data_IF_393357423258
#
_entry.id   IF_393357423258
#
_cell.length_a   1.000
_cell.length_b   1.000
_cell.length_c   1.000
_cell.angle_alpha   90.00
_cell.angle_beta   90.00
_cell.angle_gamma   90.00
#
_symmetry.space_group_name_H-M   'P 1'
#
loop_
_entity.id
_entity.type
_entity.pdbx_description
1 polymer ?
#
# COMPACT_ATOMS: atom_id res chain seq x y z
N UNK A 1 -4.20 -19.93 6.74
CA UNK A 1 -3.70 -18.69 6.64
C UNK A 1 -2.37 -19.07 6.87
N UNK A 2 -1.77 -18.99 7.75
CA UNK A 2 -0.07 -19.05 7.59
C UNK A 2 0.53 -19.43 6.51
N UNK A 3 0.50 -20.77 5.75
CA UNK A 3 0.48 -21.26 4.68
C UNK A 3 0.42 -20.30 3.23
N UNK A 4 -0.55 -19.60 3.28
CA UNK A 4 -0.51 -18.71 2.42
C UNK A 4 -0.22 -17.76 2.26
N UNK A 5 -0.12 -17.10 3.67
CA UNK A 5 1.18 -15.72 3.98
C UNK A 5 2.70 -16.44 3.53
N UNK A 6 2.54 -17.24 3.79
CA UNK A 6 4.32 -17.62 3.69
C UNK A 6 4.65 -18.19 2.51
N UNK A 7 3.86 -18.40 2.08
CA UNK A 7 3.78 -18.44 0.49
C UNK A 7 4.44 -17.30 -0.66
N UNK A 8 3.40 -16.42 -0.17
CA UNK A 8 3.47 -15.37 -0.52
C UNK A 8 4.70 -14.30 -0.21
N UNK A 9 5.53 -14.44 1.28
CA UNK A 9 6.39 -14.12 1.25
C UNK A 9 7.76 -14.43 0.51
N UNK A 10 7.99 -16.44 0.15
CA UNK A 10 8.71 -16.96 -0.40
C UNK A 10 8.42 -15.99 -1.78
N UNK A 11 7.42 -16.00 -2.57
CA UNK A 11 7.19 -15.29 -3.63
C UNK A 11 8.07 -13.95 -3.51
N UNK A 12 7.78 -13.08 -2.93
CA UNK A 12 8.19 -11.73 -2.49
C UNK A 12 9.69 -11.83 -1.78
N UNK A 13 10.91 -12.95 -1.86
CA UNK A 13 12.06 -13.17 -1.50
C UNK A 13 12.69 -12.54 -3.00
N UNK A 14 12.30 -13.39 -4.23
CA UNK A 14 12.45 -13.59 -5.84
C UNK A 14 12.77 -11.51 -5.98
N UNK A 15 12.10 -10.97 -5.57
CA UNK A 15 11.55 -9.47 -6.06
C UNK A 15 12.60 -8.67 -4.86
N UNK A 16 12.97 -9.19 -4.08
CA UNK A 16 13.70 -8.42 -2.98
C UNK A 16 15.11 -7.57 -3.27
N UNK A 17 15.61 -8.33 -4.57
CA UNK A 17 16.73 -7.39 -4.73
C UNK A 17 16.19 -6.26 -5.76
N UNK A 18 15.38 -6.32 -6.33
CA UNK A 18 14.88 -5.28 -6.89
C UNK A 18 14.59 -4.20 -5.92
N UNK A 19 13.65 -4.60 -5.12
CA UNK A 19 13.27 -3.84 -3.87
C UNK A 19 13.94 -2.94 -2.97
N UNK A 20 15.04 -3.82 -3.04
CA UNK A 20 16.36 -2.99 -2.07
C UNK A 20 17.26 -1.87 -2.93
N UNK A 21 17.14 -2.28 -4.28
CA UNK A 21 18.16 -1.21 -4.92
C UNK A 21 16.95 0.14 -5.31
N UNK A 22 15.26 -0.13 -5.39
CA UNK A 22 14.76 0.84 -5.12
C UNK A 22 14.65 1.81 -3.94
N UNK A 23 14.64 1.10 -2.74
CA UNK A 23 14.87 1.49 -1.02
C UNK A 23 16.32 2.52 -1.31
N UNK A 24 17.45 1.90 -1.91
CA UNK A 24 18.77 2.64 -1.90
C UNK A 24 18.29 4.14 -2.80
N UNK A 25 18.12 4.14 -3.77
CA UNK A 25 17.49 4.96 -4.33
C UNK A 25 16.64 5.95 -4.30
N UNK A 26 15.48 5.90 -3.43
CA UNK A 26 14.52 6.72 -2.43
C UNK A 26 15.54 7.43 -1.89
N UNK A 27 16.05 6.37 -0.74
CA UNK A 27 17.00 6.75 0.47
C UNK A 27 17.81 7.77 -0.04
N UNK A 28 18.92 7.61 -1.37
CA UNK A 28 19.81 8.55 -1.49
C UNK A 28 19.63 9.53 -2.30
N UNK A 29 17.88 10.20 -2.95
CA UNK A 29 17.69 11.09 -3.35
C UNK A 29 16.46 11.93 -2.41
N UNK A 30 16.26 11.07 -1.22
CA UNK A 30 15.86 11.62 0.33
C UNK A 30 16.44 12.63 0.87
N UNK A 31 17.65 12.33 1.01
CA UNK A 31 19.01 12.85 1.53
C UNK A 31 19.54 14.23 0.55
N UNK A 32 19.28 13.90 -0.84
CA UNK A 32 19.77 15.10 -1.67
C UNK A 32 19.29 16.18 -1.60
N UNK A 33 17.51 16.15 -1.73
CA UNK A 33 16.66 17.43 -1.61
C UNK A 33 16.38 17.58 -0.15
N UNK A 34 16.16 18.62 -0.03
CA UNK A 34 15.15 18.75 1.54
C UNK A 34 13.99 19.10 1.23
N UNK A 35 13.03 18.70 -0.22
CA UNK A 35 11.79 18.81 -0.27
C UNK A 35 11.49 17.92 -0.74
N UNK A 36 11.67 16.47 -0.50
CA UNK A 36 11.45 15.66 -1.25
C UNK A 36 10.59 14.29 -0.55
N UNK A 37 9.35 15.44 0.45
CA UNK A 37 8.65 14.28 1.04
C UNK A 37 8.08 13.27 0.30
N UNK A 38 7.74 13.04 -1.27
CA UNK A 38 7.13 12.41 -2.01
C UNK A 38 8.13 10.81 -1.85
N UNK A 39 8.92 11.25 -2.13
CA UNK A 39 10.16 10.10 -2.17
C UNK A 39 10.43 9.25 -0.72
N UNK A 40 9.80 9.47 0.07
CA UNK A 40 10.11 9.18 2.01
C UNK A 40 8.88 8.10 1.76
N UNK A 41 7.75 8.64 0.52
CA UNK A 41 6.40 7.46 1.01
C UNK A 41 6.29 6.41 -0.41
N UNK A 42 7.04 6.65 -1.14
CA UNK A 42 6.95 5.91 -2.79
C UNK A 42 7.37 4.63 -2.06
N UNK A 43 8.78 4.20 -1.23
CA UNK A 43 8.88 2.93 -0.86
C UNK A 43 7.54 2.03 -0.28
N UNK A 44 6.69 2.76 0.46
CA UNK A 44 5.35 2.37 1.12
C UNK A 44 4.71 2.04 0.20
N UNK A 45 4.08 2.86 -1.11
CA UNK A 45 3.33 2.62 -1.71
C UNK A 45 3.42 1.52 -2.95
N UNK A 46 4.76 1.36 -3.44
CA UNK A 46 5.59 0.38 -3.91
C UNK A 46 5.07 -0.91 -3.29
N UNK A 47 5.31 -1.38 -2.28
CA UNK A 47 4.96 -2.03 -1.47
C UNK A 47 3.65 -2.67 -1.15
N UNK A 48 2.48 -1.49 -1.40
CA UNK A 48 1.24 -1.74 -1.24
C UNK A 48 0.70 -2.37 -2.55
N UNK A 49 1.64 -2.12 -3.60
CA UNK A 49 1.34 -2.96 -4.70
C UNK A 49 1.58 -3.90 -5.23
N UNK A 50 2.56 -5.02 -3.95
CA UNK A 50 3.13 -6.40 -4.20
C UNK A 50 2.28 -7.36 -4.56
N UNK A 51 0.86 -7.36 -3.47
CA UNK A 51 -0.33 -8.50 -3.32
C UNK A 51 -0.78 -8.21 -4.48
N UNK A 52 -0.89 -7.60 -5.60
CA UNK A 52 -1.53 -7.26 -6.58
C UNK A 52 -0.37 -8.25 -8.01
N UNK A 53 1.07 -8.06 -7.44
CA UNK A 53 1.61 -9.29 -8.33
C UNK A 53 1.65 -10.25 -8.34
N UNK A 54 1.58 -10.78 -6.54
CA UNK A 54 1.45 -12.00 -6.24
C UNK A 54 0.48 -12.66 -6.77
N UNK A 55 -0.89 -11.83 -6.61
CA UNK A 55 -1.97 -12.81 -7.37
C UNK A 55 -1.63 -13.02 -8.40
N UNK A 56 -1.12 -12.07 -9.90
CA UNK A 56 -0.86 -12.10 -10.72
C UNK A 56 0.26 -13.56 -11.09
N UNK A 57 0.85 -13.80 -10.21
CA UNK A 57 1.44 -15.10 -10.33
C UNK A 57 0.80 -16.32 -10.56
N UNK A 58 -0.03 -15.85 -9.11
CA UNK A 58 -1.24 -16.85 -8.56
C UNK A 58 -1.98 -17.44 -9.83
N UNK A 59 -2.05 -16.83 -10.41
CA UNK A 59 -3.43 -16.81 -11.91
C UNK A 59 -2.70 -17.49 -12.70
N UNK A 60 -1.27 -17.11 -13.08
CA UNK A 60 -0.75 -17.65 -14.30
C UNK A 60 0.04 -19.47 -13.67
N UNK A 61 0.06 -19.29 -13.06
CA UNK A 61 -0.04 -20.43 -11.90
C UNK A 61 -0.77 -21.45 -11.88
N UNK A 62 -2.16 -21.08 -11.74
CA UNK A 62 -3.66 -21.78 -12.38
C UNK A 62 -3.79 -22.04 -10.80
N UNK A 63 -3.10 -21.30 -9.55
CA UNK A 63 -3.07 -21.74 -8.24
C UNK A 63 -4.82 -21.73 -7.90
N UNK A 64 -5.60 -21.27 -8.43
CA UNK A 64 -7.38 -21.30 -8.51
C UNK A 64 -8.03 -22.94 -8.18
N UNK A 65 -7.25 -23.26 -9.52
CA UNK A 65 -7.59 -25.17 -9.33
C UNK A 65 -7.02 -25.25 -8.39
N UNK A 66 -5.85 -25.27 -7.90
CA UNK A 66 -5.34 -26.10 -6.67
C UNK A 66 -6.18 -25.34 -5.27
N UNK A 67 -6.84 -24.29 -5.40
CA UNK A 67 -7.04 -24.23 -4.35
C UNK A 67 -8.51 -24.48 -4.05
N UNK A 68 -9.30 -24.91 -5.12
CA UNK A 68 -10.63 -25.78 -4.92
C UNK A 68 -10.23 -27.12 -4.77
N UNK A 69 -9.02 -27.63 -4.63
CA UNK A 69 -8.86 -29.24 -4.08
C UNK A 69 -8.12 -29.05 -2.94
N UNK A 70 -8.16 -28.09 -2.62
CA UNK A 70 -7.65 -27.63 -0.94
C UNK A 70 -8.99 -27.33 -0.35
N UNK A 71 -8.59 -27.84 1.14
CA UNK A 71 -9.97 -27.95 1.92
C UNK A 71 -9.55 -26.39 2.98
N UNK A 72 -9.75 -25.41 1.97
CA UNK A 72 -9.51 -23.92 2.46
C UNK A 72 -10.71 -23.04 1.79
N UNK A 73 -11.07 -22.52 2.63
CA UNK A 73 -11.95 -21.28 2.45
C UNK A 73 -11.81 -20.22 1.05
N UNK A 74 -12.83 -20.34 -0.24
CA UNK A 74 -11.77 -18.95 -0.92
C UNK A 74 -11.99 -17.54 -0.12
N UNK A 75 -12.52 -17.13 1.11
CA UNK A 75 -12.61 -15.94 1.76
C UNK A 75 -11.46 -15.91 2.23
N UNK A 76 -10.64 -17.18 2.81
CA UNK A 76 -9.84 -17.73 3.44
C UNK A 76 -8.54 -16.73 2.89
N UNK A 77 -8.46 -16.96 1.47
CA UNK A 77 -7.50 -16.65 0.31
C UNK A 77 -7.45 -15.08 0.24
N UNK A 78 -8.34 -14.51 -0.07
CA UNK A 78 -8.52 -13.43 -0.13
C UNK A 78 -8.18 -12.70 1.16
N UNK A 79 -8.46 -13.17 2.41
CA UNK A 79 -8.30 -12.37 3.38
C UNK A 79 -6.46 -12.75 3.51
N UNK A 80 -6.03 -14.00 3.21
CA UNK A 80 -4.38 -13.64 3.63
C UNK A 80 -3.70 -12.66 2.35
N UNK A 81 -4.43 -11.98 1.18
CA UNK A 81 -3.73 -11.10 0.55
C UNK A 81 -4.22 -9.78 1.26
N UNK A 82 -5.25 -9.67 1.88
CA UNK A 82 -4.99 -8.28 2.16
C UNK A 82 -4.24 -8.59 3.57
N UNK A 83 -4.33 -8.94 4.50
CA UNK A 83 -3.27 -9.32 5.20
C UNK A 83 -2.09 -9.16 5.42
N UNK A 84 -1.19 -9.84 3.99
CA UNK A 84 -0.51 -9.55 3.06
C UNK A 84 -0.15 -8.25 3.27
N UNK A 85 -0.99 -7.34 2.15
CA UNK A 85 -0.89 -6.36 2.36
C UNK A 85 -0.44 -5.23 3.23
N UNK A 86 -1.39 -5.49 4.27
CA UNK A 86 -1.10 -4.59 5.65
C UNK A 86 0.29 -5.24 6.04
N UNK A 87 0.56 -6.24 6.44
CA UNK A 87 2.22 -6.53 7.02
C UNK A 87 3.30 -5.31 6.01
N UNK A 88 2.83 -5.55 4.83
CA UNK A 88 4.24 -5.44 3.73
C UNK A 88 4.04 -3.59 3.99
N UNK A 89 2.70 -2.71 3.76
CA UNK A 89 2.62 -1.68 4.43
C UNK A 89 2.98 -0.77 5.67
N UNK A 90 2.83 -1.60 6.79
CA UNK A 90 3.30 -1.93 7.83
C UNK A 90 4.77 -1.31 7.64
N UNK A 91 5.48 -2.99 7.42
CA UNK A 91 6.92 -2.69 7.00
C UNK A 91 7.24 -1.60 6.57
N UNK A 92 7.00 -1.33 5.25
CA UNK A 92 7.28 -0.05 4.77
C UNK A 92 6.96 1.32 5.48
N UNK A 93 5.82 1.46 6.36
CA UNK A 93 6.08 2.59 7.14
C UNK A 93 7.06 2.79 8.11
N UNK A 94 7.18 1.49 8.69
CA UNK A 94 8.71 1.25 9.53
C UNK A 94 9.78 2.30 9.12
N UNK A 95 10.18 1.48 8.05
CA UNK A 95 11.38 1.85 7.28
C UNK A 95 11.59 3.22 6.81
N UNK A 96 10.84 3.87 6.68
CA UNK A 96 10.47 5.08 5.44
C UNK A 96 9.97 5.80 7.03
N UNK A 97 9.59 5.48 8.13
CA UNK A 97 9.34 6.43 9.20
C UNK A 97 10.83 6.85 10.32
N UNK A 98 11.12 5.56 10.15
CA UNK A 98 13.11 5.21 10.40
C UNK A 98 14.25 6.87 9.58
N UNK A 99 13.55 6.31 8.70
CA UNK A 99 14.82 7.41 7.79
C UNK A 99 14.12 8.73 7.97
N UNK A 100 13.16 9.04 8.01
CA UNK A 100 12.50 10.06 7.89
C UNK A 100 13.00 11.25 9.37
N UNK A 101 12.26 10.18 10.56
CA UNK A 101 13.11 10.67 11.88
C UNK A 101 14.54 10.70 11.79
N UNK A 102 15.56 9.90 10.97
CA UNK A 102 17.42 10.05 11.36
C UNK A 102 16.99 11.48 10.25
N UNK A 103 16.49 12.02 9.33
CA UNK A 103 16.75 13.31 8.41
C UNK A 103 16.48 14.20 9.05
N UNK A 104 14.85 14.43 10.19
CA UNK A 104 14.72 15.60 10.68
C UNK A 104 15.86 15.72 12.04
N UNK A 105 16.27 15.04 12.55
CA UNK A 105 17.06 14.73 13.36
C UNK A 105 18.34 15.39 13.37
N UNK A 106 19.01 14.47 12.15
CA UNK A 106 20.25 15.81 11.43
C UNK A 106 19.78 16.96 11.00
N UNK A 107 18.91 17.02 10.69
CA UNK A 107 18.37 18.81 10.26
C UNK A 107 18.26 19.31 11.53
N UNK A 108 18.04 19.04 12.89
CA UNK A 108 18.23 19.46 14.11
C UNK A 108 16.53 19.94 14.02
N UNK A 109 15.55 20.02 12.98
CA UNK A 109 14.37 19.96 13.35
C UNK A 109 12.88 19.21 13.32
N UNK A 110 13.94 18.18 14.37
CA UNK A 110 12.84 16.91 14.97
C UNK A 110 11.36 17.47 15.86
N UNK A 111 10.56 17.15 15.24
CA UNK A 111 9.14 18.00 15.68
C UNK A 111 8.18 16.10 15.88
N UNK A 112 8.10 15.71 16.97
CA UNK A 112 7.44 14.65 16.83
C UNK A 112 5.90 14.65 16.58
N UNK A 113 4.96 15.67 16.65
CA UNK A 113 4.21 15.97 16.04
C UNK A 113 4.22 15.99 14.54
N UNK A 114 5.00 16.77 13.91
CA UNK A 114 5.34 16.79 12.10
C UNK A 114 5.12 15.01 12.01
N UNK A 115 6.60 14.38 12.67
CA UNK A 115 6.58 13.35 12.36
C UNK A 115 5.55 12.00 12.43
N UNK A 116 4.57 12.37 12.92
CA UNK A 116 3.69 11.28 12.92
C UNK A 116 2.38 11.27 12.21
N UNK A 117 2.58 13.09 11.59
CA UNK A 117 1.52 13.52 10.48
C UNK A 117 2.25 12.76 9.18
N UNK A 118 3.10 13.21 9.00
CA UNK A 118 4.45 12.42 7.58
C UNK A 118 4.16 11.06 7.93
N UNK A 119 4.35 10.37 9.23
CA UNK A 119 4.20 8.99 8.20
C UNK A 119 2.90 8.67 8.57
N UNK A 120 1.58 9.01 9.24
CA UNK A 120 0.28 9.07 8.92
C UNK A 120 -0.21 9.18 7.69
N UNK A 121 -0.12 10.47 6.90
CA UNK A 121 -0.47 10.66 5.48
C UNK A 121 0.17 9.26 4.17
N UNK A 122 1.64 8.72 4.81
CA UNK A 122 2.22 7.72 3.51
C UNK A 122 1.34 6.41 4.31
N UNK A 123 1.22 6.25 5.48
CA UNK A 123 -0.23 4.99 5.55
C UNK A 123 -0.98 4.90 4.97
N UNK A 124 -1.96 6.32 5.33
CA UNK A 124 -3.60 6.44 4.56
C UNK A 124 -3.07 6.17 3.01
N UNK A 125 -2.36 6.93 2.64
CA UNK A 125 -2.21 7.16 1.04
C UNK A 125 -1.93 5.25 0.26
N UNK A 126 -0.88 4.58 1.22
CA UNK A 126 -0.30 3.41 0.50
C UNK A 126 -1.69 2.32 1.14
N UNK A 127 -2.60 2.32 1.86
CA UNK A 127 -3.58 1.65 1.85
C UNK A 127 -4.23 1.92 1.28
N UNK A 128 -4.87 3.11 0.59
CA UNK A 128 -6.10 3.69 -0.71
C UNK A 128 -5.89 2.37 -2.27
N UNK A 129 -4.65 2.27 -2.40
CA UNK A 129 -3.71 1.66 -3.54
C UNK A 129 -4.48 0.01 -3.23
N UNK A 130 -4.02 -0.61 -2.43
CA UNK A 130 -4.40 -2.09 -2.32
C UNK A 130 -6.28 -2.44 -1.96
N UNK A 131 -6.90 -0.97 -1.29
CA UNK A 131 -8.34 -1.05 -1.00
C UNK A 131 -9.01 -1.31 -2.56
N UNK A 132 -8.32 -0.16 -3.67
CA UNK A 132 -9.29 -0.51 -4.78
C UNK A 132 -8.87 -1.21 -5.55
N UNK A 133 -7.31 -1.85 -5.51
CA UNK A 133 -6.79 -2.61 -6.81
C UNK A 133 -7.46 -3.84 -6.56
N UNK A 134 -6.95 -4.27 -5.24
CA UNK A 134 -7.76 -5.70 -4.85
C UNK A 134 -9.05 -6.16 -5.56
N UNK A 135 -9.81 -6.04 -5.17
CA UNK A 135 -11.41 -5.91 -5.60
C UNK A 135 -11.74 -6.21 -6.88
N UNK A 136 -11.18 -5.23 -8.06
CA UNK A 136 -11.00 -5.30 -9.32
C UNK A 136 -10.23 -6.15 -9.86
N UNK A 137 -9.01 -7.05 -9.44
CA UNK A 137 -7.87 -7.79 -10.01
C UNK A 137 -8.65 -9.63 -9.36
N UNK A 138 -9.61 -9.36 -8.45
CA UNK A 138 -10.04 -10.35 -8.06
C UNK A 138 -11.61 -10.75 -8.84
N UNK A 139 -12.27 -9.86 -9.23
CA UNK A 139 -13.12 -9.70 -10.28
C UNK A 139 -12.65 -9.72 -11.75
N UNK A 140 -12.03 -8.90 -12.33
CA UNK A 140 -11.45 -8.98 -13.66
C UNK A 140 -10.59 -9.56 -14.37
N UNK A 141 -9.43 -10.14 -13.23
CA UNK A 141 -8.02 -11.16 -13.55
C UNK A 141 -7.50 -9.68 -13.52
N UNK A 142 -5.98 -10.50 -13.81
CA UNK A 142 -5.05 -9.19 -13.97
C UNK A 142 -4.60 -8.60 -15.05
N UNK A 143 -5.33 -9.02 -15.92
CA UNK A 143 -5.33 -8.35 -17.97
C UNK A 143 -5.58 -7.30 -17.00
N UNK A 144 -7.08 -6.94 -16.92
CA UNK A 144 -7.80 -6.25 -17.03
C UNK A 144 -7.42 -5.21 -15.62
N UNK A 145 -7.25 -5.58 -14.36
CA UNK A 145 -6.65 -5.45 -13.07
C UNK A 145 -5.45 -4.08 -13.10
N UNK A 146 -4.42 -4.93 -14.57
CA UNK A 146 -3.49 -3.82 -14.72
C UNK A 146 -4.03 -2.21 -15.06
N UNK A 147 -4.90 -2.02 -15.97
CA UNK A 147 -5.22 -1.18 -16.50
C UNK A 147 -5.66 -0.17 -15.10
N UNK A 148 -6.65 -0.85 -14.77
CA UNK A 148 -7.01 -0.03 -13.15
C UNK A 148 -6.00 0.45 -12.24
N UNK A 149 -4.51 -0.55 -11.81
CA UNK A 149 -3.94 -0.04 -11.36
C UNK A 149 -3.25 1.47 -12.26
N UNK A 150 -2.72 1.19 -13.14
CA UNK A 150 -2.33 1.91 -13.37
C UNK A 150 -3.01 4.19 -13.23
N UNK A 151 -4.70 3.60 -13.93
CA UNK A 151 -5.52 4.82 -13.64
C UNK A 151 -5.63 5.16 -11.74
N UNK A 152 -5.44 3.77 -10.92
CA UNK A 152 -5.37 4.19 -9.46
C UNK A 152 -4.53 5.14 -9.34
N UNK A 153 -2.99 4.63 -9.73
CA UNK A 153 -1.86 5.34 -9.44
C UNK A 153 -1.89 6.42 -10.27
N UNK A 154 -2.22 7.38 -11.47
CA UNK A 154 -2.03 8.48 -11.85
C UNK A 154 -2.92 9.06 -11.09
N UNK A 155 -4.03 8.49 -10.47
CA UNK A 155 -5.07 9.69 -9.62
C UNK A 155 -4.95 9.99 -8.04
N UNK A 156 -3.98 8.77 -7.63
CA UNK A 156 -3.45 8.83 -6.37
C UNK A 156 -2.27 9.57 -6.33
N UNK A 157 -1.40 9.97 -7.61
CA UNK A 157 0.02 10.29 -7.51
C UNK A 157 -0.87 12.45 -7.82
N UNK A 158 -1.70 12.66 -8.77
CA UNK A 158 -2.68 13.87 -8.94
C UNK A 158 -3.21 13.81 -7.58
N UNK A 159 -3.97 13.44 -6.95
CA UNK A 159 -4.43 14.07 -5.03
C UNK A 159 -3.63 14.21 -4.31
N UNK A 160 -2.47 13.48 -4.53
CA UNK A 160 -1.38 14.02 -3.45
C UNK A 160 -0.46 15.58 -3.93
N UNK A 161 -0.31 15.95 -5.44
CA UNK A 161 0.00 17.01 -5.62
C UNK A 161 -1.03 17.86 -5.59
N UNK A 162 -2.35 17.83 -5.52
CA UNK A 162 -3.29 18.54 -5.35
C UNK A 162 -3.49 19.03 -3.81
N UNK A 163 -3.28 18.34 -3.20
CA UNK A 163 -2.93 18.26 -1.55
C UNK A 163 -1.81 19.21 -1.23
N UNK A 164 -0.66 19.08 -2.28
CA UNK A 164 0.52 19.67 -1.48
C UNK A 164 0.38 21.14 -1.88
N UNK A 165 0.00 21.27 -3.10
CA UNK A 165 -0.94 22.49 -3.04
C UNK A 165 -1.73 23.57 -2.78
N UNK A 166 -2.99 22.90 -1.98
CA UNK A 166 -4.09 23.27 -1.55
C UNK A 166 -3.62 23.77 0.38
N UNK A 167 -2.55 23.60 0.28
CA UNK A 167 -1.87 22.88 1.84
C UNK A 167 -2.03 24.77 2.61
N UNK A 168 -1.84 25.56 1.72
CA UNK A 168 -2.05 26.98 2.61
C UNK A 168 -3.40 27.47 2.84
N UNK A 169 -4.56 26.66 1.61
CA UNK A 169 -5.81 27.42 1.73
C UNK A 169 -5.94 26.55 2.88
N UNK A 170 -6.43 25.15 2.81
CA UNK A 170 -6.20 24.33 3.78
C UNK A 170 -6.22 24.43 5.23
N UNK A 171 -4.74 24.94 5.47
CA UNK A 171 -4.71 25.43 7.11
C UNK A 171 -5.29 26.47 7.34
N UNK A 172 -5.99 27.16 6.64
CA UNK A 172 -6.73 28.01 7.39
C UNK A 172 -8.40 27.28 8.18
N UNK A 173 -8.42 26.48 7.75
CA UNK A 173 -9.98 25.48 8.23
C UNK A 173 -10.14 24.62 9.16
N UNK A 174 -9.16 23.56 8.95
CA UNK A 174 -8.67 22.58 10.26
C UNK A 174 -7.23 22.71 10.40
N UNK A 175 -6.83 22.21 11.83
CA UNK A 175 -5.52 21.87 11.66
C UNK A 175 -4.86 20.85 11.21
N UNK A 176 -3.81 20.90 10.58
CA UNK A 176 -3.05 19.84 10.01
C UNK A 176 -3.16 18.57 10.18
N UNK A 177 -3.26 17.97 11.73
CA UNK A 177 -3.40 17.29 12.57
C UNK A 177 -5.25 16.33 12.27
N UNK A 178 -5.77 17.26 12.25
CA UNK A 178 -7.19 16.77 12.08
C UNK A 178 -7.56 16.19 10.91
N UNK A 179 -6.53 16.82 9.42
CA UNK A 179 -6.68 16.46 8.39
C UNK A 179 -6.10 14.79 8.17
N UNK A 180 -4.77 14.73 8.86
CA UNK A 180 -4.25 13.90 8.43
C UNK A 180 -5.49 12.02 9.30
N UNK A 181 -5.73 12.83 10.57
CA UNK A 181 -6.52 11.95 11.45
C UNK A 181 -7.70 11.34 10.46
N UNK A 182 -8.54 12.35 9.59
CA UNK A 182 -9.38 12.04 8.92
C UNK A 182 -8.85 11.33 7.83
N UNK A 183 -7.72 11.33 6.94
CA UNK A 183 -7.36 10.74 6.07
C UNK A 183 -7.22 9.03 6.23
N UNK A 184 -6.31 9.00 7.50
CA UNK A 184 -6.09 7.87 8.13
C UNK A 184 -7.54 6.80 8.35
N UNK A 185 -8.73 7.43 8.83
CA UNK A 185 -9.63 7.11 9.05
C UNK A 185 -10.10 6.14 7.77
N UNK A 186 -10.48 7.27 7.56
CA UNK A 186 -10.68 7.26 5.60
C UNK A 186 -10.62 6.03 5.31
N UNK A 187 -9.02 5.73 4.94
CA UNK A 187 -8.47 4.61 4.26
C UNK A 187 -8.43 3.28 4.57
N UNK A 188 -8.45 3.42 6.60
CA UNK A 188 -8.91 2.27 7.19
C UNK A 188 -10.41 1.67 7.28
N UNK A 189 -11.12 2.41 7.01
CA UNK A 189 -12.37 2.03 6.59
C UNK A 189 -12.43 1.75 4.90
N UNK A 190 -12.24 2.48 4.27
CA UNK A 190 -12.20 1.81 2.39
C UNK A 190 -11.79 0.61 2.56
N UNK A 191 -10.73 0.38 3.09
CA UNK A 191 -9.67 -1.09 3.27
C UNK A 191 -10.58 -1.99 3.92
N UNK A 192 -11.49 -2.14 5.06
CA UNK A 192 -11.83 -2.54 5.70
C UNK A 192 -12.87 -3.19 4.45
N UNK A 193 -13.92 -2.35 3.90
CA UNK A 193 -14.92 -2.33 3.49
C UNK A 193 -14.80 -3.38 2.04
N UNK A 194 -13.62 -2.82 1.47
CA UNK A 194 -13.26 -3.62 0.23
C UNK A 194 -12.51 -4.72 0.64
N UNK A 195 -12.17 -5.28 1.61
CA UNK A 195 -11.62 -6.71 2.07
C UNK A 195 -13.03 -7.42 2.04
N UNK A 196 -13.96 -6.99 2.72
CA UNK A 196 -15.46 -7.55 3.00
C UNK A 196 -16.67 -7.10 1.56
N UNK A 197 -16.32 -6.82 0.82
CA UNK A 197 -16.96 -7.15 -0.09
C UNK A 197 -16.10 -7.94 -1.45
N UNK A 198 -15.25 -7.69 -1.12
CA UNK A 198 -13.72 -8.75 -2.07
C UNK A 198 -14.34 -10.63 -2.17
N UNK A 199 -14.29 -10.57 -0.27
CA UNK A 199 -14.55 -11.86 -0.07
C UNK A 199 -15.86 -12.36 -0.26
N UNK A 200 -17.03 -11.68 -0.19
CA UNK A 200 -17.85 -11.80 -0.61
C UNK A 200 -18.28 -12.24 -2.33
N UNK A 201 -17.44 -11.76 -2.99
CA UNK A 201 -17.66 -11.44 -4.11
C UNK A 201 -16.91 -12.79 -4.75
N UNK A 202 -16.13 -13.15 -4.59
CA UNK A 202 -14.93 -13.98 -4.54
C UNK A 202 -15.83 -15.39 -4.14
N UNK A 203 -16.54 -15.91 -2.67
CA UNK A 203 -16.82 -16.51 -2.47
C UNK A 203 -17.96 -17.17 -3.42
N UNK A 204 -18.92 -16.21 -4.03
CA UNK A 204 -19.58 -16.82 -5.19
C UNK A 204 -18.92 -16.64 -6.64
N UNK A 205 -17.83 -16.94 -6.97
CA UNK A 205 -17.13 -17.00 -8.22
C UNK A 205 -16.92 -18.38 -8.33
N UNK A 206 -16.97 -19.30 -9.60
CA UNK A 206 -17.06 -20.53 -9.99
C UNK A 206 -15.28 -20.31 -10.27
N UNK A 207 -14.66 -21.75 -9.51
CA UNK A 207 -13.59 -21.51 -9.99
C UNK A 207 -13.05 -22.71 -10.96
#
# INVERSE_FOLDING_TARGET
MKGLILKDIYQLKSYTRVFVAVLIFCIFMAFSDNDTVFLTYYPAFLLGMMPITMYAYDEKAKFHMLLSALPVKKSTYVSAKYVFALLLILAACIITGAIQGIKMGLAGTFVFFDFLMIVGLGFGISLIVPAIVLPFIFLLGTEKGRFVNVIVVGFSVSLISVFMNMGDSFQMITSAGQIVAIVVTVAIVIYAVSWMITAKIFEKKEL
#
